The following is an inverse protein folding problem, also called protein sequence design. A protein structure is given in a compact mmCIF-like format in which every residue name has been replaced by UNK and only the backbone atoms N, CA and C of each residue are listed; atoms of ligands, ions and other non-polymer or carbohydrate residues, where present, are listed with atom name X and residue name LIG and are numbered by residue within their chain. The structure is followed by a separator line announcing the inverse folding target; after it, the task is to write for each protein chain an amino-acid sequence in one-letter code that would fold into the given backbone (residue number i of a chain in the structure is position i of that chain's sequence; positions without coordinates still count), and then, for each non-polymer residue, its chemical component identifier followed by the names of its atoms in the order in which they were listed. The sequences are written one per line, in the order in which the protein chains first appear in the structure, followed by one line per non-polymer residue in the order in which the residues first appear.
data_IF_666262891430
#
_entry.id   IF_666262891430
#
_cell.length_a   1.000
_cell.length_b   1.000
_cell.length_c   1.000
_cell.angle_alpha   90.00
_cell.angle_beta   90.00
_cell.angle_gamma   90.00
#
_symmetry.space_group_name_H-M   'P 1'
#
loop_
_entity.id
_entity.type
_entity.pdbx_description
1 polymer ?
#
# COMPACT_ATOMS: atom_id res chain seq x y z
N UNK A 1 -43.07 5.57 -37.09
CA UNK A 1 -43.45 4.39 -36.31
C UNK A 1 -42.25 4.06 -35.66
N UNK A 2 -42.09 4.52 -34.37
CA UNK A 2 -41.32 4.46 -33.34
C UNK A 2 -41.56 3.46 -32.07
N UNK A 3 -40.76 2.83 -31.76
CA UNK A 3 -40.80 2.16 -30.80
C UNK A 3 -39.70 2.00 -29.92
N UNK A 4 -39.59 2.75 -28.63
CA UNK A 4 -38.38 2.35 -27.87
C UNK A 4 -38.95 1.33 -26.52
N UNK A 5 -37.79 0.68 -26.11
CA UNK A 5 -37.27 -0.37 -25.40
C UNK A 5 -37.16 -0.28 -24.35
N UNK A 6 -37.59 0.21 -23.35
CA UNK A 6 -37.40 0.13 -21.49
C UNK A 6 -37.19 -1.17 -21.45
N UNK A 7 -36.05 -1.39 -20.85
CA UNK A 7 -35.67 -2.34 -19.89
C UNK A 7 -35.06 -2.00 -18.34
N UNK A 8 -36.01 -2.42 -17.54
CA UNK A 8 -35.54 -1.83 -16.21
C UNK A 8 -35.23 -3.58 -15.39
N UNK A 9 -33.97 -2.64 -14.66
CA UNK A 9 -33.19 -4.10 -14.15
C UNK A 9 -33.41 -3.89 -12.45
N UNK A 10 -34.09 -4.52 -11.81
CA UNK A 10 -34.39 -4.86 -10.62
C UNK A 10 -33.33 -5.68 -10.08
N UNK A 11 -31.84 -4.80 -9.11
CA UNK A 11 -31.46 -5.64 -7.85
C UNK A 11 -31.51 -5.31 -6.58
N UNK A 12 -32.53 -5.70 -5.99
CA UNK A 12 -32.63 -6.15 -4.83
C UNK A 12 -31.69 -7.46 -3.79
N UNK A 13 -30.32 -6.81 -3.32
CA UNK A 13 -29.77 -7.91 -2.41
C UNK A 13 -30.27 -7.38 -0.75
N UNK A 14 -30.41 -8.13 -0.27
CA UNK A 14 -30.50 -7.83 1.77
C UNK A 14 -28.81 -8.32 2.00
N UNK A 15 -28.98 -7.13 2.89
CA UNK A 15 -27.99 -7.40 3.92
C UNK A 15 -28.36 -7.86 5.29
N UNK A 16 -28.09 -8.85 5.86
CA UNK A 16 -28.50 -9.27 7.27
C UNK A 16 -27.81 -8.79 8.17
N UNK A 17 -28.81 -8.57 9.21
CA UNK A 17 -28.46 -7.60 10.55
C UNK A 17 -27.56 -8.67 11.12
N UNK A 18 -26.20 -8.71 11.57
CA UNK A 18 -25.48 -9.52 12.75
C UNK A 18 -25.55 -8.76 14.15
N UNK A 19 -26.69 -9.08 14.74
CA UNK A 19 -26.75 -8.21 16.27
C UNK A 19 -25.74 -9.08 16.87
N UNK A 20 -24.55 -8.54 17.25
CA UNK A 20 -23.62 -8.94 18.46
C UNK A 20 -23.90 -8.76 19.96
N UNK A 21 -24.02 -10.17 20.91
CA UNK A 21 -24.74 -9.66 21.94
C UNK A 21 -23.33 -8.69 22.83
N UNK A 22 -23.86 -8.21 23.89
CA UNK A 22 -22.73 -7.58 24.80
C UNK A 22 -21.98 -9.00 26.03
N UNK A 23 -21.16 -8.67 26.15
CA UNK A 23 -20.57 -9.80 27.66
C UNK A 23 -20.49 -9.16 28.69
N UNK A 24 -20.93 -9.27 29.85
CA UNK A 24 -21.28 -8.85 31.51
C UNK A 24 -19.92 -8.80 31.67
N UNK A 25 -19.80 -7.34 32.53
CA UNK A 25 -18.76 -7.48 33.30
C UNK A 25 -18.79 -8.18 34.79
N UNK A 26 -17.76 -9.39 35.18
CA UNK A 26 -17.06 -9.74 36.17
C UNK A 26 -17.23 -10.72 36.90
N UNK A 27 -16.17 -10.98 36.44
CA UNK A 27 -15.18 -12.39 37.18
C UNK A 27 -13.19 -12.32 37.30
N UNK A 28 -12.75 -12.43 38.31
CA UNK A 28 -11.26 -11.97 38.56
C UNK A 28 -10.30 -13.39 38.26
N UNK A 29 -9.26 -12.91 37.84
CA UNK A 29 -8.04 -13.53 37.34
C UNK A 29 -7.39 -14.81 37.91
N UNK A 30 -7.10 -15.70 36.72
CA UNK A 30 -5.92 -16.37 38.06
C UNK A 30 -4.29 -16.28 36.41
N UNK A 31 -3.57 -15.79 36.98
CA UNK A 31 -1.93 -16.05 36.32
C UNK A 31 -1.55 -17.22 35.29
N UNK A 32 -0.79 -16.55 34.73
CA UNK A 32 0.74 -17.77 34.56
C UNK A 32 0.29 -19.14 33.63
N UNK A 33 1.27 -18.80 32.37
CA UNK A 33 1.79 -19.65 31.68
C UNK A 33 2.68 -19.07 30.90
N UNK A 34 4.08 -19.69 30.93
CA UNK A 34 5.25 -19.65 29.88
C UNK A 34 5.22 -20.19 28.68
N UNK A 35 5.71 -19.73 27.61
CA UNK A 35 6.70 -20.60 26.43
C UNK A 35 6.39 -20.53 25.46
N UNK A 36 7.23 -20.66 24.32
CA UNK A 36 7.24 -20.04 22.75
C UNK A 36 7.38 -20.91 21.78
N UNK A 37 6.87 -21.27 20.89
CA UNK A 37 7.24 -21.60 19.52
C UNK A 37 6.39 -21.39 18.66
N UNK A 38 7.87 -20.96 17.30
CA UNK A 38 8.31 -21.32 16.09
C UNK A 38 7.44 -20.47 15.20
N UNK A 39 7.50 -19.65 14.47
CA UNK A 39 7.71 -19.76 12.80
C UNK A 39 7.15 -19.36 12.21
N UNK A 40 7.39 -18.38 11.05
CA UNK A 40 7.40 -18.75 9.53
C UNK A 40 5.31 -18.38 9.37
N UNK A 41 5.13 -17.44 8.91
CA UNK A 41 3.70 -17.12 8.66
C UNK A 41 3.84 -15.63 7.46
N UNK A 42 5.57 -15.54 6.95
CA UNK A 42 5.70 -14.43 5.96
C UNK A 42 5.54 -14.44 4.52
N UNK A 43 4.74 -14.65 4.06
CA UNK A 43 3.91 -13.95 2.80
C UNK A 43 3.02 -15.48 1.74
N UNK A 44 2.34 -15.60 2.21
CA UNK A 44 1.15 -16.88 1.33
C UNK A 44 0.28 -15.77 0.82
N UNK A 45 0.03 -14.59 1.50
CA UNK A 45 -0.80 -13.47 1.00
C UNK A 45 -0.48 -13.16 -0.55
N UNK A 46 0.78 -12.36 -0.53
CA UNK A 46 0.64 -11.87 -1.35
C UNK A 46 1.44 -12.92 -3.36
N UNK A 47 2.06 -14.20 -2.87
CA UNK A 47 1.30 -15.18 -4.02
C UNK A 47 0.12 -15.61 -4.05
N UNK A 48 -0.80 -15.15 -3.72
CA UNK A 48 -2.18 -15.91 -3.57
C UNK A 48 -2.93 -14.35 -4.36
N UNK A 49 -2.71 -13.14 -4.24
CA UNK A 49 -2.72 -11.95 -5.15
C UNK A 49 -2.35 -12.06 -6.54
N UNK A 50 -1.09 -12.61 -6.45
CA UNK A 50 -0.54 -12.35 -7.73
C UNK A 50 -0.95 -13.51 -8.76
N UNK A 51 -1.35 -15.20 -8.13
CA UNK A 51 -1.82 -16.00 -8.94
C UNK A 51 -3.59 -15.83 -9.29
N UNK A 52 -4.40 -15.21 -8.34
CA UNK A 52 -5.68 -14.38 -8.57
C UNK A 52 -5.79 -13.84 -9.89
N UNK A 53 -4.35 -12.88 -9.83
CA UNK A 53 -4.53 -11.58 -10.83
C UNK A 53 -4.21 -12.46 -12.19
N UNK A 54 -3.55 -13.67 -12.56
CA UNK A 54 -2.87 -14.23 -13.41
C UNK A 54 -3.99 -15.08 -14.33
N UNK A 55 -4.75 -15.76 -13.00
CA UNK A 55 -5.67 -16.17 -13.49
C UNK A 55 -7.40 -15.68 -14.00
N UNK A 56 -7.35 -14.73 -13.50
CA UNK A 56 -8.44 -13.60 -14.04
C UNK A 56 -7.97 -12.79 -15.51
N UNK A 57 -6.69 -13.07 -15.76
CA UNK A 57 -5.87 -12.39 -17.11
C UNK A 57 -6.30 -13.43 -18.14
N UNK A 58 -6.01 -14.99 -17.95
CA UNK A 58 -6.44 -15.98 -18.53
C UNK A 58 -7.97 -15.83 -18.74
N UNK A 59 -8.45 -16.03 -17.30
CA UNK A 59 -10.31 -15.93 -18.00
C UNK A 59 -10.67 -15.05 -19.07
N UNK A 60 -10.23 -13.56 -18.94
CA UNK A 60 -10.32 -12.62 -19.60
C UNK A 60 -9.91 -12.85 -20.94
N UNK A 61 -8.92 -13.59 -21.33
CA UNK A 61 -8.50 -14.11 -23.01
C UNK A 61 -8.99 -14.96 -22.88
N UNK A 62 -9.76 -15.88 -22.32
CA UNK A 62 -10.37 -16.77 -22.85
C UNK A 62 -11.34 -16.88 -23.40
N UNK A 63 -12.22 -15.63 -22.28
CA UNK A 63 -13.95 -15.05 -22.68
C UNK A 63 -13.98 -14.45 -24.27
N UNK A 64 -12.76 -13.48 -24.48
CA UNK A 64 -12.27 -12.80 -25.86
C UNK A 64 -12.23 -13.53 -26.89
N UNK A 65 -11.69 -14.60 -26.92
CA UNK A 65 -11.31 -15.83 -27.69
C UNK A 65 -12.60 -16.41 -27.93
N UNK A 66 -13.20 -16.62 -26.89
CA UNK A 66 -14.90 -17.38 -27.25
C UNK A 66 -16.06 -16.61 -27.57
N UNK A 67 -15.86 -14.92 -27.45
CA UNK A 67 -16.65 -13.99 -28.34
C UNK A 67 -16.24 -13.82 -29.64
N UNK A 68 -15.28 -13.49 -30.07
CA UNK A 68 -14.49 -13.92 -31.42
C UNK A 68 -14.81 -14.97 -32.33
N UNK A 69 -14.94 -16.14 -30.95
CA UNK A 69 -15.34 -17.69 -32.34
C UNK A 69 -17.00 -17.28 -32.56
N UNK A 70 -17.85 -17.20 -31.86
CA UNK A 70 -19.32 -16.57 -31.83
C UNK A 70 -19.46 -15.60 -32.68
N UNK A 71 -18.84 -14.34 -33.10
CA UNK A 71 -18.79 -13.66 -33.52
C UNK A 71 -18.59 -14.32 -35.01
N UNK A 72 -17.84 -15.17 -34.98
CA UNK A 72 -16.76 -15.62 -36.66
C UNK A 72 -18.12 -16.61 -37.05
N UNK A 73 -19.63 -17.43 -36.28
CA UNK A 73 -20.44 -18.03 -36.08
C UNK A 73 -21.61 -17.17 -37.08
N UNK A 74 -21.16 -16.50 -36.35
CA UNK A 74 -22.56 -15.34 -36.24
C UNK A 74 -22.72 -14.31 -37.70
N UNK A 75 -21.49 -14.12 -37.90
CA UNK A 75 -21.12 -13.14 -39.05
C UNK A 75 -19.91 -13.38 -39.97
N UNK A 76 -20.64 -13.70 -41.50
CA UNK A 76 -19.28 -13.88 -42.23
C UNK A 76 -18.90 -12.59 -42.66
N UNK A 77 -18.94 -11.26 -42.26
CA UNK A 77 -17.96 -10.29 -42.77
C UNK A 77 -16.88 -9.90 -42.33
N UNK A 78 -16.19 -10.43 -43.02
CA UNK A 78 -14.51 -10.58 -43.41
C UNK A 78 -13.93 -9.35 -42.05
N UNK A 79 -14.82 -7.87 -42.14
CA UNK A 79 -13.47 -7.00 -41.72
C UNK A 79 -13.64 -6.99 -40.10
N UNK A 80 -14.57 -7.64 -39.23
CA UNK A 80 -14.59 -7.49 -37.86
C UNK A 80 -13.59 -8.76 -37.42
N UNK A 81 -13.25 -9.97 -38.09
CA UNK A 81 -12.06 -10.83 -37.68
C UNK A 81 -10.63 -10.40 -37.84
N UNK A 82 -10.75 -9.71 -38.77
CA UNK A 82 -9.34 -8.58 -38.96
C UNK A 82 -9.17 -7.85 -37.74
N UNK A 83 -9.86 -7.20 -37.36
CA UNK A 83 -9.45 -6.37 -36.36
C UNK A 83 -9.63 -6.77 -34.91
N UNK A 84 -10.29 -8.43 -34.50
CA UNK A 84 -10.17 -8.86 -33.24
C UNK A 84 -8.48 -9.96 -33.45
N UNK A 85 -8.18 -10.44 -34.35
CA UNK A 85 -6.89 -10.83 -34.66
C UNK A 85 -5.49 -9.89 -34.67
N UNK A 86 -5.66 -8.75 -35.02
CA UNK A 86 -4.90 -7.33 -34.86
C UNK A 86 -4.36 -7.22 -33.77
N UNK A 87 -5.36 -6.90 -32.81
CA UNK A 87 -5.60 -7.09 -31.67
C UNK A 87 -5.15 -8.41 -30.49
N UNK A 88 -5.30 -9.23 -30.79
CA UNK A 88 -4.72 -10.47 -30.31
C UNK A 88 -3.17 -10.60 -30.57
N UNK A 89 -2.92 -9.90 -31.52
CA UNK A 89 -1.70 -10.45 -31.88
C UNK A 89 -0.83 -8.74 -31.55
N UNK A 90 -1.44 -7.81 -31.34
CA UNK A 90 -0.70 -6.60 -30.05
C UNK A 90 -0.59 -7.16 -29.08
N UNK A 91 -1.48 -7.89 -28.16
CA UNK A 91 -1.24 -8.34 -27.01
C UNK A 91 0.04 -9.37 -27.23
N UNK A 92 0.08 -10.45 -27.73
CA UNK A 92 0.96 -11.19 -27.94
C UNK A 92 2.51 -10.83 -27.82
N UNK A 93 2.42 -9.88 -29.00
CA UNK A 93 3.81 -9.01 -28.75
C UNK A 93 4.24 -8.30 -27.22
N UNK A 94 2.89 -7.72 -26.16
CA UNK A 94 2.88 -7.26 -25.26
C UNK A 94 3.53 -8.12 -24.27
N UNK A 95 3.12 -9.58 -24.23
CA UNK A 95 3.25 -10.42 -23.20
C UNK A 95 4.72 -10.71 -23.41
N UNK A 96 5.33 -11.16 -24.75
CA UNK A 96 6.65 -11.26 -25.28
C UNK A 96 7.59 -10.67 -24.87
N UNK A 97 7.36 -9.12 -24.95
CA UNK A 97 8.13 -7.83 -24.50
C UNK A 97 8.19 -8.38 -22.90
N UNK A 98 7.56 -8.54 -22.07
CA UNK A 98 7.23 -8.67 -20.48
C UNK A 98 8.14 -9.81 -20.66
N UNK A 99 8.01 -10.64 -21.23
CA UNK A 99 8.68 -11.84 -20.97
C UNK A 99 10.23 -11.83 -20.87
N UNK A 100 10.52 -10.95 -21.93
CA UNK A 100 12.02 -10.58 -21.92
C UNK A 100 12.58 -10.14 -21.08
N UNK A 101 11.61 -8.74 -20.40
CA UNK A 101 11.97 -7.79 -19.00
C UNK A 101 11.81 -9.00 -17.65
N UNK A 102 11.01 -9.52 -17.56
CA UNK A 102 10.62 -10.49 -16.50
C UNK A 102 12.35 -11.51 -16.25
N UNK A 103 12.94 -11.84 -17.66
CA UNK A 103 13.84 -12.77 -17.68
C UNK A 103 15.24 -11.95 -17.20
N UNK A 104 15.51 -10.78 -17.71
CA UNK A 104 16.57 -9.25 -17.66
C UNK A 104 16.32 -9.97 -15.83
N UNK A 105 15.19 -9.06 -15.27
CA UNK A 105 14.95 -9.14 -13.50
C UNK A 105 15.37 -9.86 -13.61
N UNK A 106 14.60 -11.12 -13.18
CA UNK A 106 15.64 -12.66 -12.45
C UNK A 106 16.99 -12.74 -13.14
N UNK A 107 17.96 -12.60 -13.90
CA UNK A 107 19.10 -12.89 -14.02
C UNK A 107 19.47 -11.65 -13.29
N UNK A 108 19.34 -10.21 -12.83
CA UNK A 108 19.71 -9.03 -12.42
C UNK A 108 19.76 -9.82 -10.98
N UNK A 109 18.44 -10.59 -10.16
CA UNK A 109 18.10 -10.64 -9.33
C UNK A 109 19.43 -12.11 -8.58
N UNK A 110 19.78 -13.18 -9.92
CA UNK A 110 20.68 -14.11 -9.56
C UNK A 110 22.06 -13.46 -9.38
N UNK A 111 22.28 -12.25 -10.40
CA UNK A 111 23.62 -11.86 -10.43
C UNK A 111 24.06 -10.98 -9.19
N UNK A 112 22.79 -10.29 -8.42
CA UNK A 112 22.94 -9.73 -6.73
C UNK A 112 22.97 -10.56 -5.90
N UNK A 113 22.23 -11.79 -6.11
CA UNK A 113 22.40 -13.45 -5.07
C UNK A 113 23.70 -13.91 -4.65
N UNK A 114 24.16 -13.63 -6.05
CA UNK A 114 25.50 -14.40 -6.52
C UNK A 114 26.74 -13.62 -5.73
N UNK A 115 26.57 -11.96 -5.95
CA UNK A 115 27.70 -11.21 -5.23
C UNK A 115 27.39 -11.00 -3.61
N UNK A 116 26.49 -11.14 -3.27
CA UNK A 116 25.74 -11.21 -1.65
C UNK A 116 26.41 -12.90 -0.95
N UNK A 117 26.58 -14.13 -1.96
CA UNK A 117 27.07 -15.07 -1.63
C UNK A 117 28.63 -15.80 -1.61
N UNK A 118 29.27 -14.74 -3.01
CA UNK A 118 30.93 -14.63 -2.91
C UNK A 118 31.21 -13.61 -2.09
N UNK A 119 30.53 -12.48 -1.51
CA UNK A 119 30.97 -11.76 -0.54
C UNK A 119 31.41 -12.25 0.41
N UNK A 120 29.79 -13.31 0.96
CA UNK A 120 29.93 -14.05 2.12
C UNK A 120 31.40 -15.04 2.36
N UNK A 121 31.67 -15.95 1.22
CA UNK A 121 32.05 -17.19 1.46
C UNK A 121 33.76 -16.69 1.86
N UNK A 122 34.09 -15.39 1.07
CA UNK A 122 35.79 -14.84 0.81
C UNK A 122 35.95 -14.07 2.09
N UNK A 123 35.02 -14.02 3.34
CA UNK A 123 35.21 -13.23 4.53
C UNK A 123 35.11 -14.71 5.64
N UNK A 124 34.62 -16.00 5.26
CA UNK A 124 34.85 -16.98 5.76
C UNK A 124 36.16 -17.79 5.87
N UNK A 125 36.29 -18.27 4.54
CA UNK A 125 37.54 -18.83 4.09
C UNK A 125 39.03 -18.59 4.63
N UNK A 126 39.18 -17.27 5.01
CA UNK A 126 40.57 -16.50 5.14
C UNK A 126 40.62 -16.22 7.17
N UNK A 127 39.64 -17.11 7.24
CA UNK A 127 40.01 -17.11 9.12
C UNK A 127 39.05 -18.73 9.59
N UNK A 128 39.83 -20.05 8.76
CA UNK A 128 40.37 -21.11 9.48
C UNK A 128 41.68 -21.86 9.24
N UNK A 129 42.50 -20.78 9.91
CA UNK A 129 43.64 -21.49 10.45
C UNK A 129 44.03 -20.41 11.50
N UNK A 130 42.99 -20.07 12.19
CA UNK A 130 44.11 -19.38 13.78
C UNK A 130 42.62 -19.44 14.46
N UNK A 131 43.23 -20.38 15.83
CA UNK A 131 42.32 -20.63 16.75
C UNK A 131 40.93 -20.42 17.03
N UNK A 132 40.33 -21.37 18.18
CA UNK A 132 39.31 -21.26 18.36
C UNK A 132 39.10 -20.09 19.70
N UNK A 133 38.56 -18.91 19.34
CA UNK A 133 37.66 -18.15 19.97
C UNK A 133 36.44 -18.38 19.97
N UNK A 134 35.78 -18.64 20.88
CA UNK A 134 34.19 -18.71 20.79
C UNK A 134 33.42 -17.41 20.12
N UNK A 135 32.89 -17.26 19.26
CA UNK A 135 32.71 -15.96 18.38
C UNK A 135 31.38 -16.19 19.32
N UNK A 136 31.29 -15.71 20.34
CA UNK A 136 30.43 -15.06 21.35
C UNK A 136 28.91 -14.59 20.80
N UNK A 137 27.73 -15.62 21.12
CA UNK A 137 26.22 -15.25 20.73
C UNK A 137 25.87 -14.39 20.83
N UNK A 138 26.11 -13.32 21.70
CA UNK A 138 25.93 -11.86 22.15
C UNK A 138 24.89 -10.98 20.82
N UNK A 139 26.03 -10.71 19.82
CA UNK A 139 25.62 -10.03 18.61
C UNK A 139 24.73 -10.06 17.81
N UNK A 140 23.89 -11.73 17.56
CA UNK A 140 22.60 -11.99 17.24
C UNK A 140 21.29 -11.63 18.09
N UNK A 141 21.67 -11.65 19.24
CA UNK A 141 20.43 -11.24 20.15
C UNK A 141 20.54 -9.61 19.95
N UNK A 142 21.01 -8.62 19.58
CA UNK A 142 21.50 -7.32 20.13
C UNK A 142 21.08 -6.84 18.62
N UNK A 143 21.16 -7.71 17.44
CA UNK A 143 21.13 -6.85 15.93
C UNK A 143 19.17 -7.59 15.75
N UNK A 144 18.83 -8.87 16.41
CA UNK A 144 17.22 -8.62 16.47
C UNK A 144 16.61 -8.43 17.26
N UNK A 145 16.82 -7.72 18.61
CA UNK A 145 16.80 -6.73 19.41
C UNK A 145 16.29 -5.11 18.76
N UNK A 146 17.14 -4.58 17.94
CA UNK A 146 17.35 -3.65 16.66
C UNK A 146 16.16 -3.77 16.08
N UNK A 147 16.18 -5.26 14.99
CA UNK A 147 15.41 -5.33 13.96
C UNK A 147 14.07 -5.14 15.00
N UNK A 148 13.56 -6.09 15.49
CA UNK A 148 12.47 -6.04 16.54
C UNK A 148 11.83 -3.87 16.79
N UNK A 149 12.30 -3.64 17.41
CA UNK A 149 12.19 -2.05 17.52
C UNK A 149 12.08 -1.24 16.33
N UNK A 150 12.87 -1.83 15.06
CA UNK A 150 13.02 -1.16 13.81
C UNK A 150 11.10 -1.50 13.12
N UNK A 151 10.69 -2.99 13.40
CA UNK A 151 9.58 -3.14 12.61
C UNK A 151 8.46 -2.57 13.50
N UNK A 152 8.33 -2.59 15.40
CA UNK A 152 7.56 -2.11 15.86
C UNK A 152 7.43 -0.27 15.86
N UNK A 153 8.49 0.47 15.24
CA UNK A 153 8.61 1.60 14.77
C UNK A 153 7.83 2.28 13.51
N UNK A 154 7.83 0.88 12.76
CA UNK A 154 7.26 1.11 11.07
C UNK A 154 6.23 0.68 11.13
N UNK A 155 5.65 -0.44 12.36
CA UNK A 155 3.84 -0.74 12.28
C UNK A 155 3.55 0.64 13.02
N UNK A 156 3.74 1.35 13.43
CA UNK A 156 3.05 2.40 14.64
C UNK A 156 3.39 3.44 13.51
N UNK A 157 4.45 3.67 12.86
CA UNK A 157 4.23 4.67 11.55
C UNK A 157 3.27 4.37 10.81
N UNK A 158 2.57 3.12 10.42
CA UNK A 158 1.73 2.58 9.27
C UNK A 158 0.26 3.14 10.05
N UNK A 159 0.52 2.90 11.44
CA UNK A 159 -0.92 2.62 12.11
C UNK A 159 -1.16 4.23 12.00
N UNK A 160 -0.66 4.97 12.45
CA UNK A 160 -0.57 6.45 12.55
C UNK A 160 -1.32 7.24 11.31
N UNK A 161 -0.32 6.79 9.90
CA UNK A 161 -1.00 7.41 8.59
C UNK A 161 -2.28 6.70 8.58
N UNK A 162 -2.67 5.40 8.47
CA UNK A 162 -4.03 5.24 8.34
C UNK A 162 -4.76 5.76 9.34
N UNK A 163 -4.76 6.45 10.20
CA UNK A 163 -5.30 7.47 11.09
C UNK A 163 -5.59 8.47 10.23
N UNK A 164 -4.47 8.66 9.87
CA UNK A 164 -4.52 10.16 8.98
C UNK A 164 -5.35 10.41 8.05
N UNK A 165 -5.60 9.13 7.32
CA UNK A 165 -5.63 8.95 5.83
C UNK A 165 -7.49 9.27 5.54
N UNK A 166 -8.28 9.55 6.75
CA UNK A 166 -9.54 10.07 6.57
C UNK A 166 -9.70 11.56 6.53
N UNK A 167 -8.46 11.60 7.35
CA UNK A 167 -8.72 13.23 8.04
C UNK A 167 -8.28 14.14 6.53
N UNK A 168 -7.34 13.55 5.64
CA UNK A 168 -6.72 14.13 4.32
C UNK A 168 -7.69 13.81 3.88
N UNK A 169 -8.78 12.56 2.93
CA UNK A 169 -9.11 12.62 2.27
C UNK A 169 -10.24 13.84 1.97
N UNK A 170 -10.65 13.55 3.26
CA UNK A 170 -11.88 14.82 3.44
C UNK A 170 -11.49 15.97 3.19
N UNK A 171 -9.85 16.49 3.62
CA UNK A 171 -9.37 17.66 3.48
C UNK A 171 -9.04 18.14 1.89
N UNK A 172 -8.81 16.90 0.99
CA UNK A 172 -8.77 17.04 -0.16
C UNK A 172 -9.84 17.04 -1.39
N UNK A 173 -10.86 17.48 -0.77
CA UNK A 173 -12.23 17.99 -1.39
C UNK A 173 -12.64 19.22 -0.97
N UNK A 174 -11.97 19.85 0.14
CA UNK A 174 -11.91 21.15 0.21
C UNK A 174 -11.26 22.07 -0.78
N UNK A 175 -12.06 23.24 -1.76
CA UNK A 175 -12.08 23.69 -2.74
C UNK A 175 -12.29 25.73 -2.37
N UNK A 176 -12.91 25.68 -1.30
CA UNK A 176 -12.99 26.72 -0.79
C UNK A 176 -12.52 27.55 0.59
N UNK A 177 -12.85 29.14 0.66
CA UNK A 177 -11.62 29.14 1.61
C UNK A 177 -12.91 28.96 2.75
N UNK A 178 -13.63 28.82 3.06
CA UNK A 178 -14.73 28.42 4.32
C UNK A 178 -15.10 27.51 4.92
N UNK A 179 -14.60 26.34 3.90
CA UNK A 179 -15.00 24.76 4.37
C UNK A 179 -14.26 24.62 5.41
N UNK A 180 -14.62 23.85 6.40
CA UNK A 180 -14.25 23.28 7.80
C UNK A 180 -13.18 21.94 7.60
N UNK A 181 -11.96 22.44 7.44
CA UNK A 181 -10.72 21.18 7.90
C UNK A 181 -11.00 20.30 8.84
N UNK A 182 -10.92 18.84 8.60
CA UNK A 182 -10.76 17.86 9.51
C UNK A 182 -9.36 17.90 10.02
N UNK A 183 -9.33 17.68 11.56
CA UNK A 183 -8.16 17.61 11.89
C UNK A 183 -7.10 16.20 11.90
N UNK A 184 -6.13 16.49 11.30
CA UNK A 184 -5.14 15.44 11.53
C UNK A 184 -4.42 15.16 12.47
N UNK A 185 -3.87 13.90 13.30
CA UNK A 185 -3.33 13.46 14.25
C UNK A 185 -2.04 14.06 14.22
N UNK A 186 -1.40 14.45 15.32
CA UNK A 186 0.43 14.51 15.13
C UNK A 186 1.03 13.20 15.89
N UNK A 187 2.12 13.22 15.80
CA UNK A 187 2.57 11.78 16.29
C UNK A 187 2.79 11.56 17.54
N UNK A 188 2.30 12.60 18.14
CA UNK A 188 1.50 12.02 19.94
C UNK A 188 0.32 11.32 19.91
N UNK A 189 -0.33 11.18 18.89
CA UNK A 189 -1.65 10.65 18.71
C UNK A 189 -2.94 11.12 18.58
N UNK A 190 -2.52 12.86 18.82
CA UNK A 190 -3.91 13.57 19.14
C UNK A 190 -3.77 15.04 18.23
N UNK A 191 -4.64 15.54 17.82
CA UNK A 191 -5.01 16.90 16.75
C UNK A 191 -3.68 17.96 17.90
N UNK A 192 -3.12 18.45 17.16
CA UNK A 192 -2.22 19.47 17.95
C UNK A 192 -3.42 20.84 18.22
N UNK A 193 -2.68 21.73 19.02
CA UNK A 193 -3.36 22.71 20.22
C UNK A 193 -4.00 23.37 18.58
N UNK A 194 -5.44 24.21 18.80
CA UNK A 194 -5.89 25.21 18.43
C UNK A 194 -5.58 25.15 16.58
N UNK A 195 -5.92 23.90 16.08
CA UNK A 195 -6.24 23.33 14.41
C UNK A 195 -6.77 24.35 13.96
N UNK A 196 -6.50 24.97 12.98
CA UNK A 196 -7.29 25.75 12.38
C UNK A 196 -8.40 25.37 11.61
N UNK A 197 -9.66 25.86 11.68
CA UNK A 197 -11.18 25.42 11.91
C UNK A 197 -11.41 25.48 10.48
N UNK A 198 -10.54 26.23 9.57
CA UNK A 198 -11.20 26.67 8.12
C UNK A 198 -9.65 26.34 7.13
N UNK A 199 -9.81 26.33 5.43
CA UNK A 199 -8.80 26.95 5.16
C UNK A 199 -8.18 27.74 4.58
N UNK A 200 -9.04 28.60 4.85
CA UNK A 200 -9.00 30.27 5.16
C UNK A 200 -7.62 30.47 6.10
N UNK A 201 -8.44 30.17 7.47
CA UNK A 201 -7.47 30.07 8.33
C UNK A 201 -6.11 29.85 8.39
N UNK A 202 -6.12 28.45 7.98
CA UNK A 202 -4.54 27.51 7.74
C UNK A 202 -3.60 28.51 6.67
N UNK A 203 -4.02 29.11 5.68
CA UNK A 203 -3.28 30.10 4.80
C UNK A 203 -2.99 30.92 5.39
N UNK A 204 -3.46 31.45 6.41
CA UNK A 204 -3.35 32.83 7.38
C UNK A 204 -2.48 33.05 8.54
N UNK A 205 -2.59 31.48 9.42
CA UNK A 205 -1.71 31.42 10.28
C UNK A 205 -0.15 32.06 10.30
N UNK A 206 0.37 32.13 11.61
CA UNK A 206 1.68 32.89 11.54
C UNK A 206 2.63 32.23 11.77
N UNK A 207 4.26 32.37 11.01
CA UNK A 207 5.02 31.37 10.88
C UNK A 207 5.17 30.61 12.07
N UNK A 208 5.53 31.19 13.08
CA UNK A 208 5.66 30.36 14.48
C UNK A 208 4.79 29.26 14.39
N UNK A 209 2.88 29.14 14.18
CA UNK A 209 2.25 28.52 13.81
C UNK A 209 2.47 27.47 12.90
N UNK A 210 2.81 27.56 11.67
CA UNK A 210 3.51 26.73 11.02
C UNK A 210 4.40 25.68 11.80
N UNK A 211 5.88 26.54 12.22
CA UNK A 211 7.04 25.31 12.82
C UNK A 211 6.67 24.39 13.95
N UNK A 212 5.61 25.18 14.78
CA UNK A 212 4.79 24.05 15.24
C UNK A 212 3.98 22.46 15.39
N UNK A 213 3.79 23.00 14.18
CA UNK A 213 2.03 22.43 13.07
C UNK A 213 3.56 21.04 12.69
N UNK A 214 4.21 21.92 12.12
CA UNK A 214 5.51 20.46 11.23
C UNK A 214 6.44 19.97 12.22
N UNK A 215 6.58 20.22 13.69
CA UNK A 215 7.03 19.95 14.39
C UNK A 215 6.44 18.57 15.35
N UNK A 216 4.81 19.34 15.33
CA UNK A 216 3.69 18.34 15.34
C UNK A 216 3.50 17.12 14.74
N UNK A 217 3.92 17.25 13.81
CA UNK A 217 3.68 15.78 12.80
C UNK A 217 5.13 15.21 12.28
N UNK A 218 6.09 15.92 13.21
CA UNK A 218 7.21 15.15 12.66
C UNK A 218 7.90 15.45 10.70
N UNK A 219 7.42 17.05 10.70
CA UNK A 219 7.98 17.37 9.16
C UNK A 219 9.31 17.78 9.33
N UNK A 220 10.11 17.85 8.43
CA UNK A 220 11.35 18.70 8.54
C UNK A 220 11.11 20.04 8.64
N UNK A 221 11.70 21.13 9.34
CA UNK A 221 11.21 22.26 9.54
C UNK A 221 11.90 23.50 8.88
N UNK A 222 12.23 22.89 7.74
CA UNK A 222 13.39 24.03 6.99
C UNK A 222 12.32 24.82 5.36
N UNK A 223 13.48 25.99 5.32
CA UNK A 223 12.76 26.88 4.22
C UNK A 223 12.02 27.80 4.96
N UNK A 224 11.52 28.73 3.87
CA UNK A 224 11.17 29.78 3.75
C UNK A 224 9.49 29.77 4.34
N UNK A 225 8.62 31.06 4.64
CA UNK A 225 7.36 30.77 5.35
C UNK A 225 6.41 29.90 4.15
N UNK A 226 6.66 30.35 2.40
CA UNK A 226 5.73 29.30 1.49
C UNK A 226 6.30 28.38 1.65
N UNK A 227 7.41 28.05 1.63
CA UNK A 227 7.90 26.12 1.73
C UNK A 227 6.86 25.79 2.43
N UNK A 228 7.52 25.96 3.99
CA UNK A 228 6.19 25.90 5.36
C UNK A 228 5.35 25.09 5.03
N UNK A 229 4.73 26.34 4.32
CA UNK A 229 2.97 26.06 3.92
C UNK A 229 2.55 25.22 3.07
N UNK A 230 3.35 25.15 1.78
CA UNK A 230 3.13 24.18 0.96
C UNK A 230 3.47 22.46 1.18
N UNK A 231 4.19 22.31 2.33
CA UNK A 231 4.76 21.26 2.70
C UNK A 231 3.58 20.74 3.60
N UNK A 232 3.05 21.69 4.72
CA UNK A 232 2.15 21.68 5.55
C UNK A 232 0.92 21.15 4.68
N UNK A 233 0.49 21.68 3.67
CA UNK A 233 -0.83 21.94 2.70
C UNK A 233 -1.06 20.87 2.50
N UNK A 234 0.59 20.07 1.41
CA UNK A 234 -0.09 18.83 1.18
C UNK A 234 0.01 17.53 1.94
N UNK A 235 0.63 17.44 3.35
CA UNK A 235 0.65 16.99 4.49
C UNK A 235 -0.59 17.07 4.97
N UNK A 236 -1.62 18.37 4.80
CA UNK A 236 -3.02 17.73 5.61
C UNK A 236 -3.64 17.70 4.54
N UNK A 237 -3.36 17.27 3.35
CA UNK A 237 -4.36 16.72 2.06
C UNK A 237 -4.90 17.75 1.67
N UNK A 238 -4.82 19.02 1.55
CA UNK A 238 -4.97 20.54 0.69
C UNK A 238 -4.65 20.40 -0.52
N UNK A 239 -5.39 20.59 -1.68
CA UNK A 239 -5.23 21.34 -2.63
C UNK A 239 -5.02 22.53 -3.13
N UNK A 240 -3.59 22.37 -3.86
CA UNK A 240 -3.13 23.69 -3.64
C UNK A 240 -3.60 24.95 -4.44
N UNK A 241 -3.51 26.22 -4.17
CA UNK A 241 -3.72 27.55 -4.55
C UNK A 241 -3.59 27.71 -6.04
N UNK A 242 -4.60 27.41 -6.87
CA UNK A 242 -4.63 27.46 -9.05
C UNK A 242 -4.89 29.07 -8.41
#
# INVERSE_FOLDING_TARGET
MSHTVTTASSYSTLINHVQHPMPDPGAPAPSDNDSPTSDASVSCADSTVWSQNLSASFGAIVDQINAAFQTLEANHSHGDTANALAGIAARLRMIEENQERLAEELQAVKAQLGRHHTNGKEREEMVIETLGEEAEPVDLAKAVQELTKKVDGLANTVKLDQQRLHARLMNSNITTKKETLKPVIGNNGKPPQNYPATKGEFEHITKERYEEFMKAYGLPIKGDTNTKREVLREFLGLTPLQ
#
